data_IF_865339592345
#
_entry.id   IF_865339592345
#
_cell.length_a   1.000
_cell.length_b   1.000
_cell.length_c   1.000
_cell.angle_alpha   90.00
_cell.angle_beta   90.00
_cell.angle_gamma   90.00
#
_symmetry.space_group_name_H-M   'P 1'
#
loop_
_entity.id
_entity.type
_entity.pdbx_description
1 polymer ?
#
# COMPACT_ATOMS: atom_id res chain seq x y z
N UNK A 1 13.49 10.87 -20.40
CA UNK A 1 13.44 9.95 -18.92
C UNK A 1 12.23 9.16 -18.89
N UNK A 2 12.78 8.36 -17.99
CA UNK A 2 11.48 7.22 -17.21
C UNK A 2 10.69 7.69 -16.03
N UNK A 3 9.44 7.55 -16.44
CA UNK A 3 8.60 7.82 -15.21
C UNK A 3 8.47 6.10 -14.36
N UNK A 4 7.96 6.16 -13.73
CA UNK A 4 7.19 5.24 -13.11
C UNK A 4 6.25 5.80 -12.08
N UNK A 5 5.42 4.38 -11.93
CA UNK A 5 3.59 5.32 -11.23
C UNK A 5 3.36 3.97 -10.61
N UNK A 6 3.29 3.61 -9.44
CA UNK A 6 2.95 2.60 -8.42
C UNK A 6 1.72 3.13 -7.90
N UNK A 7 0.57 1.83 -7.87
CA UNK A 7 -0.77 1.73 -7.79
C UNK A 7 -0.63 0.62 -6.98
N UNK A 8 -1.08 1.16 -5.54
CA UNK A 8 -0.58 -0.07 -4.06
C UNK A 8 -2.32 -0.37 -4.19
N UNK A 9 -2.62 -1.43 -4.48
CA UNK A 9 -4.24 -1.78 -4.29
C UNK A 9 -4.48 -3.08 -3.28
N UNK A 10 -5.48 -3.46 -2.93
CA UNK A 10 -6.05 -4.77 -2.22
C UNK A 10 -5.57 -5.80 -3.14
N UNK A 11 -5.18 -5.78 -4.09
CA UNK A 11 -4.94 -7.29 -4.62
C UNK A 11 -3.83 -7.09 -5.31
N UNK A 12 -3.19 -6.26 -5.11
CA UNK A 12 -1.61 -5.99 -6.10
C UNK A 12 -0.88 -4.81 -6.06
N UNK A 13 0.43 -4.35 -5.70
CA UNK A 13 1.37 -3.08 -6.20
C UNK A 13 1.54 -3.12 -7.43
N UNK A 14 1.01 -2.40 -8.28
CA UNK A 14 1.59 -2.47 -9.91
C UNK A 14 1.95 -1.18 -10.44
N UNK A 15 3.54 -1.16 -10.97
CA UNK A 15 4.01 -0.27 -11.43
C UNK A 15 4.05 -0.14 -13.05
N UNK A 16 3.38 1.01 -13.39
CA UNK A 16 4.01 1.38 -14.71
C UNK A 16 5.48 1.76 -14.71
N UNK A 17 5.79 1.55 -16.06
CA UNK A 17 7.45 2.58 -16.32
C UNK A 17 7.05 2.48 -17.69
N UNK A 18 7.21 3.78 -18.26
CA UNK A 18 7.24 4.71 -19.70
C UNK A 18 8.21 5.56 -19.40
N UNK A 19 8.34 5.72 -20.82
CA UNK A 19 9.70 6.91 -21.49
C UNK A 19 8.94 7.68 -22.05
N UNK A 20 9.41 8.94 -21.66
CA UNK A 20 8.92 9.90 -21.80
C UNK A 20 9.83 10.97 -22.61
N UNK A 21 9.19 12.16 -23.64
CA UNK A 21 10.17 12.56 -24.09
C UNK A 21 9.28 14.06 -24.70
N UNK A 22 9.66 15.51 -24.46
CA UNK A 22 9.03 16.13 -24.56
C UNK A 22 8.04 16.39 -26.03
N UNK A 23 7.23 16.28 -26.06
CA UNK A 23 6.03 16.74 -27.45
C UNK A 23 5.95 15.20 -28.57
N UNK A 24 6.11 14.16 -26.77
CA UNK A 24 5.32 13.18 -27.57
C UNK A 24 4.73 12.63 -26.33
N UNK A 25 3.93 11.29 -26.97
CA UNK A 25 3.29 10.60 -26.04
C UNK A 25 3.86 9.73 -24.98
N UNK A 26 3.72 9.17 -24.21
CA UNK A 26 4.65 8.61 -23.00
C UNK A 26 4.52 6.84 -23.78
N UNK A 27 5.67 6.33 -24.05
CA UNK A 27 5.65 5.03 -24.55
C UNK A 27 5.66 3.78 -23.02
N UNK A 28 4.74 3.04 -23.25
CA UNK A 28 5.29 1.64 -22.61
C UNK A 28 6.48 1.30 -22.64
N UNK A 29 7.20 0.91 -21.29
CA UNK A 29 8.76 0.13 -21.30
C UNK A 29 8.50 -0.78 -20.20
N UNK A 30 8.26 -0.79 -19.45
CA UNK A 30 8.16 -1.83 -18.69
C UNK A 30 6.71 -1.96 -17.38
N UNK A 31 6.44 -3.32 -16.75
CA UNK A 31 5.18 -3.77 -16.02
C UNK A 31 5.65 -4.34 -14.94
N UNK A 32 5.88 -4.28 -13.80
CA UNK A 32 5.69 -5.04 -12.32
C UNK A 32 4.29 -5.37 -12.14
N UNK A 33 4.10 -6.27 -11.19
CA UNK A 33 2.72 -6.56 -10.52
C UNK A 33 2.95 -7.51 -9.38
N UNK A 34 3.16 -7.15 -8.02
CA UNK A 34 3.29 -8.00 -7.24
C UNK A 34 2.01 -8.20 -6.11
N UNK A 35 1.74 -9.29 -5.52
CA UNK A 35 0.35 -9.65 -5.09
C UNK A 35 0.27 -9.07 -3.83
N UNK A 36 -0.96 -8.49 -3.63
CA UNK A 36 -0.54 -7.49 -1.93
C UNK A 36 -1.77 -8.33 -1.29
N UNK A 37 -2.70 -9.19 -1.88
CA UNK A 37 -3.83 -10.09 -1.44
C UNK A 37 -4.52 -9.48 -0.24
N UNK A 38 -4.47 -8.35 0.15
CA UNK A 38 -5.20 -7.82 0.86
C UNK A 38 -6.41 -8.16 2.18
N UNK A 39 -7.22 -8.91 0.77
CA UNK A 39 -8.55 -9.13 0.88
C UNK A 39 -8.67 -10.46 2.35
N UNK A 40 -7.55 -11.29 2.03
CA UNK A 40 -7.47 -12.56 3.19
C UNK A 40 -6.60 -12.27 3.94
N UNK A 41 -6.49 -11.02 4.83
CA UNK A 41 -5.60 -10.87 5.48
C UNK A 41 -7.01 -9.88 6.54
N UNK A 42 -8.30 -9.52 6.14
CA UNK A 42 -8.81 -9.06 6.85
C UNK A 42 -9.09 -9.86 7.91
N UNK A 43 -9.16 -9.49 9.08
CA UNK A 43 -9.63 -9.96 10.60
C UNK A 43 -10.92 -9.37 10.67
N UNK A 44 -11.46 -10.40 11.57
CA UNK A 44 -13.18 -10.35 11.97
C UNK A 44 -13.35 -9.07 12.40
N UNK A 45 -12.87 -8.46 12.88
CA UNK A 45 -13.01 -7.02 13.34
C UNK A 45 -12.40 -6.17 12.66
N UNK A 46 -12.43 -6.37 11.10
CA UNK A 46 -11.88 -5.26 9.88
C UNK A 46 -10.71 -4.73 9.77
N UNK A 47 -9.64 -5.22 11.01
CA UNK A 47 -8.28 -4.94 10.86
C UNK A 47 -7.98 -5.53 9.86
N UNK A 48 -6.50 -5.46 9.24
CA UNK A 48 -5.81 -5.99 8.83
C UNK A 48 -4.70 -6.78 9.51
N UNK A 49 -4.27 -8.13 9.06
CA UNK A 49 -3.33 -8.72 9.91
C UNK A 49 -1.88 -8.06 9.49
N UNK A 50 -1.05 -8.54 10.89
CA UNK A 50 0.45 -8.20 10.96
C UNK A 50 1.18 -9.00 9.52
N UNK A 51 0.41 -9.98 9.27
CA UNK A 51 0.82 -11.00 8.11
C UNK A 51 0.65 -9.82 6.35
N UNK A 52 -0.83 -9.89 6.53
CA UNK A 52 -1.24 -8.60 5.30
C UNK A 52 -0.53 -7.35 5.22
N UNK A 53 -0.24 -6.93 6.32
CA UNK A 53 0.48 -5.45 6.39
C UNK A 53 1.88 -5.60 6.09
N UNK A 54 2.56 -7.01 6.46
CA UNK A 54 4.23 -7.20 5.37
C UNK A 54 4.45 -7.89 4.42
N UNK A 55 3.27 -8.10 3.52
CA UNK A 55 2.38 -8.94 2.57
C UNK A 55 2.66 -7.44 1.48
N UNK A 56 2.06 -6.49 1.92
CA UNK A 56 1.61 -5.06 1.12
C UNK A 56 3.30 -4.47 1.20
N UNK A 57 3.97 -4.21 2.83
CA UNK A 57 5.08 -3.86 2.31
C UNK A 57 6.53 -4.42 1.97
N UNK A 58 6.11 -5.63 1.46
CA UNK A 58 7.23 -6.56 0.84
C UNK A 58 6.84 -6.30 -0.84
N UNK A 59 5.63 -6.55 -1.19
CA UNK A 59 5.30 -6.21 -2.70
C UNK A 59 5.61 -4.77 -3.29
N UNK A 60 5.39 -3.75 -2.00
CA UNK A 60 5.76 -2.23 -2.90
C UNK A 60 7.59 -2.40 -2.55
N UNK A 61 8.35 -2.75 -1.63
CA UNK A 61 9.49 -2.95 -1.95
C UNK A 61 9.96 -3.69 -3.22
N UNK A 62 9.58 -4.47 -3.32
CA UNK A 62 9.90 -5.29 -4.81
C UNK A 62 9.56 -4.58 -6.03
N UNK A 63 8.64 -3.66 -6.08
CA UNK A 63 8.40 -2.50 -6.87
C UNK A 63 9.13 -1.47 -7.40
N UNK A 64 9.24 -1.07 -5.95
CA UNK A 64 10.37 -0.18 -5.79
C UNK A 64 11.50 -0.36 -6.15
N UNK A 65 12.22 -1.58 -6.07
CA UNK A 65 13.22 -2.52 -6.54
C UNK A 65 13.27 -2.56 -7.72
N UNK A 66 12.26 -3.17 -8.64
CA UNK A 66 12.31 -3.01 -10.15
C UNK A 66 12.34 -1.64 -10.80
N UNK A 67 11.81 -0.44 -10.09
CA UNK A 67 11.71 1.04 -10.52
C UNK A 67 13.43 1.08 -10.52
N UNK A 68 14.13 0.81 -9.45
CA UNK A 68 15.51 1.04 -9.54
C UNK A 68 16.02 0.39 -10.48
N UNK A 69 16.00 -0.83 -10.92
CA UNK A 69 16.97 -1.75 -11.70
C UNK A 69 16.43 -1.28 -13.28
N UNK A 70 15.42 -0.32 -13.35
CA UNK A 70 14.82 -0.18 -14.92
C UNK A 70 15.54 1.11 -14.99
N UNK A 71 15.79 1.90 -14.09
CA UNK A 71 16.50 3.23 -14.17
C UNK A 71 15.34 4.08 -14.30
N UNK A 72 14.33 4.11 -13.53
CA UNK A 72 13.41 5.11 -12.99
C UNK A 72 13.42 6.39 -12.53
N UNK A 73 13.52 7.31 -13.45
CA UNK A 73 14.25 8.72 -12.92
C UNK A 73 13.14 9.38 -11.76
N UNK A 74 11.89 9.32 -11.93
CA UNK A 74 10.96 9.54 -10.85
C UNK A 74 9.93 8.80 -11.09
N UNK A 75 9.67 8.46 -9.49
CA UNK A 75 8.51 7.32 -8.96
C UNK A 75 7.22 8.01 -8.45
N UNK A 76 6.14 7.92 -8.58
CA UNK A 76 5.01 8.20 -8.20
C UNK A 76 4.04 7.35 -7.93
N UNK A 77 4.27 6.56 -6.37
CA UNK A 77 3.32 6.20 -5.55
C UNK A 77 1.65 6.66 -5.72
N UNK A 78 0.94 5.72 -4.90
CA UNK A 78 0.18 6.24 -5.05
C UNK A 78 -1.04 4.83 -4.02
N UNK A 79 -1.77 5.31 -3.21
CA UNK A 79 -2.48 3.91 -2.53
C UNK A 79 -3.87 4.44 -2.59
N UNK A 80 -4.53 3.25 -2.98
CA UNK A 80 -6.27 3.27 -3.12
C UNK A 80 -6.94 2.73 -1.51
N UNK A 81 -7.93 3.40 -1.46
CA UNK A 81 -8.83 2.81 0.07
C UNK A 81 -8.67 2.14 0.82
N UNK A 82 -8.42 0.41 0.49
CA UNK A 82 -8.20 -0.59 1.03
C UNK A 82 -6.95 -0.46 1.99
N UNK A 83 -5.26 0.23 1.14
CA UNK A 83 -4.51 0.20 1.86
C UNK A 83 -4.59 1.09 2.50
N UNK A 84 -5.28 2.72 2.05
CA UNK A 84 -4.93 3.23 3.16
C UNK A 84 -5.99 3.74 4.51
N UNK A 85 -6.88 3.02 3.99
CA UNK A 85 -8.45 3.19 5.08
C UNK A 85 -7.95 1.86 5.97
N UNK A 86 -7.39 1.06 6.29
CA UNK A 86 -6.89 -0.52 6.29
C UNK A 86 -6.11 0.02 8.01
N UNK A 87 -6.86 -0.18 8.95
CA UNK A 87 -6.45 -0.13 10.09
C UNK A 87 -5.79 -1.70 10.48
N UNK A 88 -4.67 -2.04 11.03
CA UNK A 88 -3.35 -2.75 11.48
C UNK A 88 -3.86 -2.95 12.51
N UNK A 89 -3.74 -4.41 12.44
CA UNK A 89 -4.09 -5.26 13.85
C UNK A 89 -3.23 -4.82 15.06
N UNK A 90 -1.75 -4.95 15.27
CA UNK A 90 -0.65 -3.75 15.69
C UNK A 90 -0.83 -2.57 16.56
N UNK A 91 -1.68 -1.81 15.90
CA UNK A 91 -2.04 -0.62 15.61
C UNK A 91 -3.35 -0.55 16.55
N UNK A 92 -4.34 -1.25 16.54
CA UNK A 92 -5.52 -1.33 17.37
C UNK A 92 -5.14 -1.32 18.93
N UNK A 93 -4.10 -2.03 19.26
CA UNK A 93 -3.99 -2.07 20.94
C UNK A 93 -3.88 -0.82 21.64
N UNK A 94 -3.29 0.22 20.88
CA UNK A 94 -3.12 1.84 21.51
C UNK A 94 -4.62 2.37 21.91
N UNK A 95 -5.34 1.79 22.22
CA UNK A 95 -6.90 2.44 22.28
C UNK A 95 -8.33 1.69 23.05
N UNK A 96 -8.21 1.17 24.21
CA UNK A 96 -9.00 0.99 24.81
C UNK A 96 -8.75 1.33 26.61
N UNK A 97 -9.28 2.89 26.85
CA UNK A 97 -9.70 3.38 28.21
C UNK A 97 -11.16 3.20 28.17
N UNK A 98 -11.35 2.13 28.97
CA UNK A 98 -12.36 1.70 29.48
C UNK A 98 -12.47 2.49 30.46
N UNK A 99 -13.13 3.65 29.91
CA UNK A 99 -13.99 4.78 31.36
C UNK A 99 -15.00 4.02 32.03
N UNK A 100 -14.10 3.40 33.34
CA UNK A 100 -14.40 3.23 34.31
C UNK A 100 -15.40 4.65 35.31
N UNK A 101 -16.65 4.40 36.23
CA UNK A 101 -17.04 4.95 37.46
C UNK A 101 -17.87 6.10 36.60
N UNK A 102 -18.84 6.34 37.37
CA UNK A 102 -19.65 6.95 37.48
C UNK A 102 -20.19 6.28 39.23
N UNK A 103 -19.86 5.90 39.92
CA UNK A 103 -21.12 5.83 41.12
C UNK A 103 -21.20 7.48 42.02
N UNK A 104 -22.07 7.90 41.48
CA UNK A 104 -22.54 8.86 42.06
C UNK A 104 -23.44 8.64 43.57
N UNK A 105 -22.94 8.76 44.51
CA UNK A 105 -24.02 9.00 45.94
C UNK A 105 -24.66 10.18 45.69
N UNK A 106 -26.01 10.11 46.03
CA UNK A 106 -27.19 10.94 46.00
C UNK A 106 -28.18 10.43 46.67
#
# INVERSE_FOLDING_TARGET
MRLGVLDIGSNSAQLQIVDVRPGAPPLPAHAVKEPTLLGEEILPDGSISDDGVGRVVRAVADAVTAAARHGVDQLYPFATSAVRDGRSASAASSGSSASGRSSSLG
#
